data_IF_489855470939
#
_entry.id   IF_489855470939
#
_cell.length_a   1.000
_cell.length_b   1.000
_cell.length_c   1.000
_cell.angle_alpha   90.00
_cell.angle_beta   90.00
_cell.angle_gamma   90.00
#
_symmetry.space_group_name_H-M   'P 1'
#
loop_
_entity.id
_entity.type
_entity.pdbx_description
1 polymer ?
#
# COMPACT_ATOMS: atom_id res chain seq x y z
N UNK A 1 -2.53 -6.10 -13.23
CA UNK A 1 -2.56 -5.52 -12.01
C UNK A 1 -2.53 -4.33 -11.16
N UNK A 2 -2.98 -4.26 -10.07
CA UNK A 2 -3.12 -2.60 -9.87
C UNK A 2 -1.75 -2.21 -9.23
N UNK A 3 -1.36 -0.76 -10.10
CA UNK A 3 -0.09 -0.23 -9.29
C UNK A 3 0.25 -0.24 -8.05
N UNK A 4 1.11 -0.15 -7.20
CA UNK A 4 1.38 0.01 -5.34
C UNK A 4 1.20 1.31 -5.59
N UNK A 5 0.62 1.80 -4.25
CA UNK A 5 0.84 2.95 -3.51
C UNK A 5 1.89 2.90 -2.66
N UNK A 6 3.00 3.76 -2.92
CA UNK A 6 4.20 3.46 -1.46
C UNK A 6 4.11 4.74 -0.49
N UNK A 7 4.09 4.30 0.10
CA UNK A 7 4.21 5.99 1.45
C UNK A 7 5.59 6.11 1.84
N UNK A 8 6.00 7.31 1.90
CA UNK A 8 7.26 7.83 2.64
C UNK A 8 7.04 8.46 3.88
N UNK A 9 7.84 8.50 4.66
CA UNK A 9 7.84 9.13 6.17
C UNK A 9 8.79 10.23 5.63
N UNK A 10 7.96 11.53 5.89
CA UNK A 10 8.59 12.71 5.63
C UNK A 10 7.99 13.76 5.06
N UNK A 11 8.40 15.20 4.38
CA UNK A 11 7.62 16.58 4.51
C UNK A 11 7.64 16.28 2.59
N UNK A 12 8.44 15.07 2.07
CA UNK A 12 8.75 15.57 0.73
C UNK A 12 9.52 13.87 0.45
N UNK A 13 9.31 13.66 -0.95
CA UNK A 13 9.98 12.61 -1.48
C UNK A 13 11.21 13.18 -2.22
N UNK A 14 12.34 12.58 -2.28
CA UNK A 14 13.13 12.24 -2.90
C UNK A 14 13.54 12.04 -4.29
N UNK A 15 13.87 12.46 -5.67
CA UNK A 15 13.55 12.02 -6.85
C UNK A 15 14.49 10.49 -6.95
N UNK A 16 15.83 10.48 -6.25
CA UNK A 16 16.44 9.33 -5.95
C UNK A 16 15.67 8.24 -5.55
N UNK A 17 14.71 7.95 -4.97
CA UNK A 17 14.24 6.56 -4.15
C UNK A 17 13.01 6.37 -5.15
N UNK A 18 12.65 7.33 -6.11
CA UNK A 18 11.79 6.89 -7.16
C UNK A 18 12.49 6.30 -8.78
N UNK A 19 13.87 6.74 -8.79
CA UNK A 19 14.45 6.75 -9.94
C UNK A 19 14.76 4.72 -10.13
N UNK A 20 14.71 3.93 -9.10
CA UNK A 20 15.23 2.59 -9.13
C UNK A 20 13.85 1.39 -9.14
N UNK A 21 12.81 2.39 -9.24
CA UNK A 21 11.63 1.29 -9.56
C UNK A 21 11.17 1.86 -11.17
N UNK A 22 11.74 0.78 -11.68
CA UNK A 22 11.32 1.03 -13.63
C UNK A 22 9.96 0.67 -13.50
N UNK A 23 8.31 0.67 -12.36
CA UNK A 23 7.45 0.79 -12.59
C UNK A 23 7.09 2.13 -12.58
N UNK A 24 6.54 2.27 -13.75
CA UNK A 24 6.01 3.61 -14.34
C UNK A 24 4.80 4.14 -13.57
N UNK A 25 4.31 2.82 -12.95
CA UNK A 25 2.50 2.96 -12.81
C UNK A 25 2.28 3.35 -11.01
N UNK A 26 3.64 2.95 -10.36
CA UNK A 26 3.53 3.29 -9.39
C UNK A 26 3.23 4.35 -8.57
N UNK A 27 2.60 4.87 -7.62
CA UNK A 27 2.64 6.27 -6.94
C UNK A 27 2.75 6.15 -5.86
N UNK A 28 4.00 7.33 -5.74
CA UNK A 28 5.03 7.50 -4.64
C UNK A 28 4.19 8.54 -4.25
N UNK A 29 3.64 8.83 -2.44
CA UNK A 29 3.22 9.95 -1.75
C UNK A 29 4.24 9.79 -0.38
N UNK A 30 3.76 10.98 0.18
CA UNK A 30 4.43 11.24 1.42
C UNK A 30 3.48 11.44 2.97
N UNK A 31 3.64 11.23 3.76
CA UNK A 31 2.99 11.66 5.33
C UNK A 31 4.11 11.71 6.08
N UNK A 32 4.00 12.84 7.03
CA UNK A 32 4.61 12.80 8.06
C UNK A 32 5.19 11.88 9.27
N UNK A 33 4.36 10.88 9.49
CA UNK A 33 4.39 9.50 9.86
C UNK A 33 5.13 8.40 8.95
N UNK A 34 5.00 8.49 8.27
CA UNK A 34 4.95 6.78 6.64
C UNK A 34 3.66 6.36 6.84
N UNK A 35 2.55 6.71 7.93
CA UNK A 35 1.31 5.94 7.82
C UNK A 35 0.52 6.34 6.60
N UNK A 36 -0.55 5.86 5.72
CA UNK A 36 -1.11 6.51 5.37
C UNK A 36 -2.69 6.95 5.57
N UNK A 37 -2.79 8.40 5.31
CA UNK A 37 -3.60 9.45 5.75
C UNK A 37 -5.38 9.27 4.94
N UNK A 38 -6.29 9.89 5.50
CA UNK A 38 -7.66 9.55 5.00
C UNK A 38 -7.97 10.22 4.07
N UNK A 39 -6.91 11.47 3.48
CA UNK A 39 -6.65 12.16 1.76
C UNK A 39 -6.41 11.56 1.11
N UNK A 40 -4.63 10.44 1.51
CA UNK A 40 -4.30 9.52 0.49
C UNK A 40 -5.01 8.31 0.88
N UNK A 41 -5.68 7.62 1.61
CA UNK A 41 -6.69 6.56 1.42
C UNK A 41 -7.93 6.87 0.27
N UNK A 42 -8.39 7.99 0.40
CA UNK A 42 -9.52 8.29 -0.38
C UNK A 42 -8.70 8.37 -2.06
N UNK A 43 -7.79 8.94 -2.10
CA UNK A 43 -6.67 8.80 -3.75
C UNK A 43 -6.78 8.28 -4.05
N UNK A 44 -6.39 6.76 -3.05
CA UNK A 44 -6.06 5.47 -3.61
C UNK A 44 -7.60 4.53 -4.37
N UNK A 45 -7.81 4.86 -3.30
CA UNK A 45 -9.70 4.58 -3.66
C UNK A 45 -10.37 5.16 -5.30
N UNK A 46 -10.11 6.30 -5.31
CA UNK A 46 -10.12 6.72 -6.77
C UNK A 46 -9.84 6.27 -8.05
N UNK A 47 -8.23 5.79 -7.42
CA UNK A 47 -7.76 5.34 -8.33
C UNK A 47 -7.65 4.05 -8.74
N UNK A 48 -7.91 3.23 -7.46
CA UNK A 48 -8.73 1.76 -7.71
C UNK A 48 -9.88 1.76 -8.47
N UNK A 49 -11.21 3.07 -8.06
CA UNK A 49 -12.01 3.05 -9.22
C UNK A 49 -11.88 3.04 -10.29
N UNK A 50 -10.52 3.99 -10.79
CA UNK A 50 -10.43 4.33 -11.75
C UNK A 50 -9.86 2.91 -13.47
N UNK A 51 -9.27 2.26 -11.88
CA UNK A 51 -8.73 0.76 -12.85
C UNK A 51 -9.29 -0.41 -13.07
N UNK A 52 -10.78 -0.50 -11.98
CA UNK A 52 -11.70 -1.52 -11.84
C UNK A 52 -12.89 -1.30 -12.76
N UNK A 53 -13.34 0.05 -12.81
CA UNK A 53 -14.57 0.58 -13.17
C UNK A 53 -14.67 0.07 -14.82
N UNK A 54 -13.71 -0.06 -15.64
CA UNK A 54 -14.34 -0.09 -17.56
C UNK A 54 -14.39 -2.00 -16.80
N UNK A 55 -13.18 -2.53 -16.19
CA UNK A 55 -13.40 -3.78 -15.86
C UNK A 55 -14.66 -4.69 -15.21
N UNK A 56 -15.23 -3.93 -14.41
CA UNK A 56 -16.56 -4.38 -13.96
C UNK A 56 -17.48 -4.18 -14.64
N UNK A 57 -17.67 -2.87 -15.44
CA UNK A 57 -18.70 -2.65 -16.73
C UNK A 57 -20.34 -2.61 -16.16
N UNK A 58 -20.27 -1.84 -14.88
CA UNK A 58 -20.98 -1.26 -13.78
C UNK A 58 -22.03 -2.58 -12.96
N UNK A 59 -21.25 -3.56 -12.65
CA UNK A 59 -21.07 -4.69 -11.54
C UNK A 59 -20.29 -4.23 -10.24
N UNK A 60 -21.12 -4.49 -9.08
CA UNK A 60 -20.49 -4.15 -8.29
C UNK A 60 -19.44 -4.67 -7.57
N UNK A 61 -18.01 -3.83 -7.17
CA UNK A 61 -16.91 -4.62 -6.96
C UNK A 61 -16.69 -4.19 -5.06
N UNK A 62 -15.92 -5.64 -4.80
CA UNK A 62 -15.87 -5.72 -3.77
C UNK A 62 -14.31 -5.62 -3.32
N UNK A 63 -14.15 -5.04 -2.26
CA UNK A 63 -12.86 -4.14 -1.78
C UNK A 63 -13.05 -4.97 -0.15
N UNK A 64 -11.69 -5.65 0.07
CA UNK A 64 -11.88 -6.22 1.49
C UNK A 64 -10.51 -4.94 1.96
N UNK A 65 -11.29 -4.99 3.27
CA UNK A 65 -10.10 -4.10 4.17
C UNK A 65 -9.24 -5.01 5.19
N UNK A 66 -8.69 -4.35 5.97
CA UNK A 66 -7.71 -4.78 6.93
C UNK A 66 -8.35 -3.82 8.21
N UNK A 67 -9.42 -2.66 8.62
CA UNK A 67 -10.70 -2.44 9.18
C UNK A 67 -9.10 -1.16 9.47
N UNK A 68 -7.92 -0.30 9.01
CA UNK A 68 -7.90 0.78 9.75
C UNK A 68 -8.15 2.18 9.72
N UNK A 69 -8.07 2.86 10.86
CA UNK A 69 -9.66 3.82 10.91
C UNK A 69 -9.36 4.87 9.66
N UNK A 70 -8.32 4.81 8.83
CA UNK A 70 -8.51 5.85 7.37
C UNK A 70 -9.93 5.04 6.44
N UNK A 71 -9.74 4.01 6.50
CA UNK A 71 -10.54 2.97 5.62
C UNK A 71 -12.14 3.68 6.07
N UNK A 72 -12.66 4.30 7.09
CA UNK A 72 -13.84 4.04 7.44
C UNK A 72 -13.85 6.16 8.15
N UNK A 73 -13.54 6.95 7.04
CA UNK A 73 -13.77 8.37 6.84
C UNK A 73 -14.39 8.55 6.14
N UNK A 74 -15.60 9.16 6.48
CA UNK A 74 -16.84 8.81 6.07
C UNK A 74 -16.97 9.61 4.36
N UNK A 75 -16.19 10.57 4.21
CA UNK A 75 -15.41 10.99 2.45
C UNK A 75 -15.12 9.36 1.61
N UNK A 76 -14.51 8.28 2.26
CA UNK A 76 -13.99 7.02 1.98
C UNK A 76 -15.69 6.56 1.68
N UNK A 77 -16.49 6.56 2.65
CA UNK A 77 -17.11 5.33 2.24
C UNK A 77 -18.28 5.84 1.69
N UNK A 78 -18.62 7.18 1.25
CA UNK A 78 -19.47 8.07 0.80
C UNK A 78 -18.72 8.05 -1.12
N UNK A 79 -17.78 7.88 -1.22
CA UNK A 79 -16.73 7.52 -2.38
C UNK A 79 -17.50 6.04 -2.56
N UNK A 80 -16.98 5.18 -1.84
CA UNK A 80 -17.56 3.60 -2.54
C UNK A 80 -18.53 3.66 -2.47
N UNK A 81 -19.56 4.20 -1.98
CA UNK A 81 -20.98 3.68 -1.81
C UNK A 81 -21.93 4.67 -3.35
N UNK A 82 -21.15 5.68 -3.61
CA UNK A 82 -21.51 6.52 -4.81
C UNK A 82 -20.93 5.38 -6.44
N UNK A 83 -19.53 4.93 -6.34
CA UNK A 83 -18.85 3.90 -7.27
C UNK A 83 -19.27 2.35 -7.02
N UNK A 84 -20.47 2.41 -6.63
CA UNK A 84 -20.99 1.23 -6.85
C UNK A 84 -19.78 -0.13 -6.22
N UNK A 85 -19.07 0.07 -4.65
CA UNK A 85 -17.70 -0.56 -4.52
C UNK A 85 -18.36 -1.08 -2.70
N UNK A 86 -18.28 -2.22 -2.61
CA UNK A 86 -18.82 -3.02 -1.75
C UNK A 86 -17.17 -2.99 -0.74
N UNK A 87 -17.35 -2.19 0.57
CA UNK A 87 -16.27 -1.96 1.24
C UNK A 87 -16.88 -3.36 2.58
N UNK A 88 -15.90 -4.43 2.83
CA UNK A 88 -15.63 -5.51 3.64
C UNK A 88 -14.69 -5.40 4.53
N UNK A 89 -14.80 -5.51 5.54
CA UNK A 89 -13.60 -5.48 6.46
C UNK A 89 -13.48 -6.98 7.00
N UNK A 90 -11.89 -7.37 7.51
CA UNK A 90 -11.98 -8.20 8.37
C UNK A 90 -12.68 -8.38 9.18
N UNK A 91 -12.45 -9.18 10.26
CA UNK A 91 -12.89 -9.30 11.69
C UNK A 91 -11.69 -8.81 12.38
N UNK A 92 -11.87 -8.04 13.56
CA UNK A 92 -11.22 -7.95 14.52
C UNK A 92 -9.80 -8.98 14.99
N UNK A 93 -8.41 -8.50 14.94
CA UNK A 93 -7.51 -9.57 15.33
C UNK A 93 -7.41 -10.96 14.19
N UNK A 94 -8.09 -10.57 13.26
CA UNK A 94 -8.41 -11.52 12.42
C UNK A 94 -6.80 -11.67 11.04
N UNK A 95 -6.67 -10.01 10.71
CA UNK A 95 -5.50 -10.16 9.94
C UNK A 95 -4.22 -10.48 9.52
N UNK A 96 -3.83 -11.47 10.71
CA UNK A 96 -2.66 -12.72 10.35
C UNK A 96 -3.18 -14.07 10.11
N UNK A 97 -4.45 -13.71 9.85
CA UNK A 97 -5.21 -15.85 9.81
C UNK A 97 -5.59 -15.37 7.75
N UNK A 98 -6.29 -14.26 7.98
CA UNK A 98 -7.04 -13.84 6.62
C UNK A 98 -6.92 -12.54 5.59
N UNK A 99 -5.44 -11.91 6.09
CA UNK A 99 -5.27 -11.33 4.96
C UNK A 99 -4.11 -11.78 4.32
N UNK A 100 -4.74 -11.89 2.98
CA UNK A 100 -3.67 -12.60 1.96
C UNK A 100 -2.36 -12.07 1.98
N UNK A 101 -2.49 -10.84 1.60
CA UNK A 101 -1.19 -10.19 2.07
C UNK A 101 0.33 -10.80 3.06
N UNK A 102 -0.31 -10.45 4.38
CA UNK A 102 0.31 -10.41 5.66
C UNK A 102 1.05 -12.36 5.48
N UNK A 103 -0.27 -13.27 5.22
CA UNK A 103 0.02 -14.62 4.85
C UNK A 103 0.84 -14.97 3.94
N UNK A 104 0.62 -14.78 2.59
CA UNK A 104 1.24 -15.26 1.57
C UNK A 104 2.58 -14.20 1.24
N UNK A 105 2.11 -12.72 1.21
CA UNK A 105 3.57 -11.93 0.40
C UNK A 105 4.50 -11.42 1.41
N UNK A 106 3.58 -10.78 2.60
CA UNK A 106 4.87 -9.99 3.40
C UNK A 106 5.90 -10.88 4.17
N UNK A 107 5.45 -11.73 4.68
CA UNK A 107 6.12 -12.80 5.76
C UNK A 107 7.39 -13.46 4.53
N UNK A 108 7.47 -13.89 3.59
CA UNK A 108 8.62 -14.22 2.32
C UNK A 108 9.31 -12.93 2.01
N UNK A 109 8.64 -11.53 1.57
CA UNK A 109 9.49 -10.63 1.60
C UNK A 109 10.53 -10.53 2.92
N UNK A 110 9.83 -9.88 4.09
CA UNK A 110 10.61 -9.95 5.11
C UNK A 110 11.37 -10.43 5.32
N UNK A 111 11.51 -11.95 4.84
CA UNK A 111 12.80 -13.22 5.36
C UNK A 111 13.85 -12.56 4.03
N UNK A 112 13.26 -12.35 3.14
CA UNK A 112 14.13 -12.13 2.14
C UNK A 112 15.01 -10.46 2.04
N UNK A 113 14.30 -10.00 2.47
CA UNK A 113 15.22 -8.71 2.86
C UNK A 113 15.84 -8.66 4.22
N UNK A 114 15.54 -9.47 4.90
CA UNK A 114 16.52 -9.54 6.31
C UNK A 114 17.29 -10.44 5.96
N UNK A 115 17.54 -11.60 4.90
CA UNK A 115 18.81 -12.17 4.58
C UNK A 115 19.16 -11.05 3.75
N UNK A 116 19.06 -10.09 2.97
CA UNK A 116 19.54 -9.57 1.89
C UNK A 116 20.60 -8.10 3.15
N UNK A 117 19.90 -7.66 3.90
CA UNK A 117 20.38 -6.76 4.94
C UNK A 117 21.80 -7.53 5.80
N UNK A 118 21.21 -8.59 6.34
CA UNK A 118 22.35 -9.64 7.01
C UNK A 118 23.57 -9.75 6.40
N UNK A 119 23.15 -9.95 4.86
CA UNK A 119 24.42 -10.61 4.31
C UNK A 119 25.41 -8.81 3.34
N UNK A 120 24.37 -7.77 3.45
CA UNK A 120 25.10 -6.45 3.03
C UNK A 120 25.79 -6.07 4.15
N UNK A 121 25.46 -5.75 5.71
CA UNK A 121 26.11 -5.77 6.66
C UNK A 121 27.38 -6.49 6.63
N UNK A 122 27.40 -7.80 6.51
CA UNK A 122 28.84 -8.78 6.86
C UNK A 122 29.29 -8.48 5.71
N UNK A 123 28.99 -8.49 4.37
CA UNK A 123 30.06 -8.09 3.46
C UNK A 123 30.53 -6.92 3.36
N UNK A 124 30.02 -5.49 3.81
CA UNK A 124 30.61 -4.18 3.85
C UNK A 124 30.83 -3.48 5.03
N UNK A 125 30.62 -4.23 6.32
CA UNK A 125 30.65 -3.97 7.69
C UNK A 125 30.24 -2.46 7.63
N UNK A 126 29.43 -2.01 7.17
CA UNK A 126 28.62 -0.77 7.23
C UNK A 126 27.23 -1.08 7.63
N UNK A 127 26.71 -0.27 8.07
CA UNK A 127 25.24 0.20 8.06
C UNK A 127 24.86 -0.04 6.67
N UNK A 128 23.30 -0.37 6.44
CA UNK A 128 22.54 -0.16 5.52
C UNK A 128 22.13 1.63 5.89
N UNK A 129 22.55 2.01 4.70
CA UNK A 129 21.98 3.98 4.70
C UNK A 129 20.76 3.69 3.22
N UNK A 130 20.05 4.96 3.78
CA UNK A 130 18.62 5.34 2.82
C UNK A 130 19.11 5.18 1.08
N UNK A 131 20.19 5.32 0.67
CA UNK A 131 20.87 5.19 -0.53
C UNK A 131 21.30 3.94 -1.32
N UNK A 132 20.69 2.66 -0.43
CA UNK A 132 20.64 1.43 -0.86
C UNK A 132 19.21 1.05 -1.44
N UNK A 133 18.49 1.64 -0.51
CA UNK A 133 16.99 1.37 -0.90
C UNK A 133 16.43 1.92 -2.39
#
# INVERSE_FOLDING_TARGET
MLPPMITYKGKGIYRGWTSIIDDAEALFVHSNKGFITNNLALEWLQRFDAWTSIRAAGAPRLLLLDGYRTHYSLQFIRYAVTQNIILMSYPGHSTHLLQPLDVALFAPLQSAYGAAVATHTRTTRTGVSKALF
#
